data_IF_658080685661
#
_entry.id   IF_658080685661
#
_cell.length_a   1.000
_cell.length_b   1.000
_cell.length_c   1.000
_cell.angle_alpha   90.00
_cell.angle_beta   90.00
_cell.angle_gamma   90.00
#
_symmetry.space_group_name_H-M   'P 1'
#
loop_
_entity.id
_entity.type
_entity.pdbx_description
1 polymer ?
#
# COMPACT_ATOMS: atom_id res chain seq x y z
N UNK A 1 -10.14 19.88 1.05
CA UNK A 1 -9.14 18.75 1.54
C UNK A 1 -7.73 19.08 2.45
N UNK A 2 -7.51 18.41 3.48
CA UNK A 2 -6.48 18.33 4.51
C UNK A 2 -5.62 17.58 3.73
N UNK A 3 -5.03 18.09 3.02
CA UNK A 3 -3.03 18.00 2.66
C UNK A 3 -2.31 17.33 3.79
N UNK A 4 -2.26 15.90 3.46
CA UNK A 4 -0.56 15.90 4.70
C UNK A 4 0.21 16.97 4.36
N UNK A 5 0.56 17.35 5.75
CA UNK A 5 1.90 18.70 5.46
C UNK A 5 2.96 18.12 5.19
N UNK A 6 3.46 18.48 3.95
CA UNK A 6 4.65 18.17 3.29
C UNK A 6 5.84 18.95 3.86
N UNK A 7 6.45 19.14 4.31
CA UNK A 7 7.74 20.24 3.83
C UNK A 7 8.79 20.15 3.27
N UNK A 8 9.64 20.47 2.66
CA UNK A 8 10.68 20.59 1.69
C UNK A 8 11.33 21.60 3.09
N UNK A 9 12.74 20.50 3.77
CA UNK A 9 13.85 21.25 4.65
C UNK A 9 14.94 21.49 3.98
N UNK A 10 15.76 20.59 3.21
CA UNK A 10 16.74 20.93 2.07
C UNK A 10 16.48 20.67 0.75
N UNK A 11 17.29 21.20 0.00
CA UNK A 11 18.10 21.36 -1.84
C UNK A 11 19.12 21.21 -2.32
N UNK A 12 19.19 20.26 -3.74
CA UNK A 12 20.46 20.37 -4.02
C UNK A 12 19.87 20.41 -5.34
N UNK A 13 20.17 20.62 -6.36
CA UNK A 13 19.74 20.78 -7.48
C UNK A 13 18.45 20.14 -7.85
N UNK A 14 18.30 19.09 -8.05
CA UNK A 14 16.77 18.22 -8.20
C UNK A 14 16.58 17.43 -7.08
N UNK A 15 17.49 17.39 -6.65
CA UNK A 15 17.21 16.59 -4.87
C UNK A 15 15.99 17.06 -4.09
N UNK A 16 15.86 16.80 -2.77
CA UNK A 16 15.05 17.18 -2.13
C UNK A 16 15.21 16.67 -0.58
N UNK A 17 15.75 16.76 0.51
CA UNK A 17 14.66 16.47 1.47
C UNK A 17 13.43 16.86 2.43
N UNK A 18 13.17 16.37 3.55
CA UNK A 18 11.44 16.76 3.42
C UNK A 18 10.90 16.18 4.89
N UNK A 19 10.33 16.72 4.97
CA UNK A 19 9.34 16.15 6.47
C UNK A 19 8.04 15.98 6.61
N UNK A 20 7.65 14.52 5.94
CA UNK A 20 6.11 14.30 6.18
C UNK A 20 5.14 14.17 7.62
N UNK A 21 4.09 14.80 7.58
CA UNK A 21 3.28 14.37 9.34
C UNK A 21 2.48 13.30 8.88
N UNK A 22 2.30 12.58 9.54
CA UNK A 22 1.17 11.50 9.71
C UNK A 22 0.86 11.12 10.93
N UNK A 23 0.00 10.12 11.28
CA UNK A 23 -0.94 10.52 12.54
C UNK A 23 -0.32 9.81 13.34
N UNK A 24 0.85 8.54 13.06
CA UNK A 24 1.43 8.07 13.77
C UNK A 24 3.44 8.35 13.86
N UNK A 25 3.37 9.55 13.44
CA UNK A 25 4.62 10.27 13.77
C UNK A 25 5.48 10.88 12.67
N UNK A 26 6.39 11.30 12.50
CA UNK A 26 7.02 12.00 10.96
C UNK A 26 7.89 11.09 10.79
N UNK A 27 7.69 11.46 9.22
CA UNK A 27 8.68 10.64 8.39
C UNK A 27 9.47 11.71 7.67
N UNK A 28 10.98 11.57 7.56
CA UNK A 28 11.85 12.44 7.43
C UNK A 28 12.00 11.64 5.91
N UNK A 29 11.93 12.45 4.73
CA UNK A 29 12.61 12.19 3.48
C UNK A 29 13.67 12.44 2.79
N UNK A 30 14.60 11.92 2.11
CA UNK A 30 14.12 10.55 1.42
C UNK A 30 14.03 9.30 2.74
N UNK A 31 13.15 8.19 2.50
CA UNK A 31 12.85 7.32 4.00
C UNK A 31 13.30 6.23 2.77
N UNK A 32 14.17 4.87 3.54
CA UNK A 32 13.49 3.68 3.25
C UNK A 32 12.43 2.95 3.84
N UNK A 33 11.58 2.28 3.54
CA UNK A 33 10.34 1.65 4.31
C UNK A 33 11.12 -0.32 4.45
N UNK A 34 11.12 -0.79 5.22
CA UNK A 34 11.76 -1.84 5.29
C UNK A 34 10.15 -2.62 5.70
N UNK A 35 10.12 -4.31 4.59
CA UNK A 35 8.77 -4.78 4.40
C UNK A 35 8.18 -5.28 5.29
N UNK A 36 7.25 -5.10 5.94
CA UNK A 36 6.54 -6.07 6.91
C UNK A 36 5.58 -6.61 6.53
N UNK A 37 5.57 -7.55 5.72
CA UNK A 37 4.86 -8.53 4.57
C UNK A 37 3.78 -8.73 5.22
N UNK A 38 3.97 -9.85 6.51
CA UNK A 38 2.70 -10.66 7.20
C UNK A 38 2.17 -9.69 8.76
N UNK A 39 2.73 -8.68 8.62
CA UNK A 39 2.83 -8.10 9.91
C UNK A 39 3.92 -8.02 10.55
N UNK A 40 5.44 -8.15 9.66
CA UNK A 40 6.60 -8.47 10.69
C UNK A 40 7.67 -8.50 9.38
N UNK A 41 8.94 -7.95 9.80
CA UNK A 41 10.06 -7.81 9.82
C UNK A 41 10.81 -9.06 9.74
N UNK A 42 10.94 -9.50 8.49
CA UNK A 42 11.11 -10.92 8.93
C UNK A 42 12.12 -11.38 9.63
N UNK A 43 12.56 -11.95 10.51
CA UNK A 43 13.66 -12.09 11.40
C UNK A 43 14.27 -11.19 12.05
N UNK A 44 13.68 -9.96 12.30
CA UNK A 44 13.94 -8.76 13.39
C UNK A 44 12.54 -8.39 14.18
N UNK A 45 12.90 -8.15 15.59
CA UNK A 45 12.27 -7.42 15.83
C UNK A 45 11.74 -6.02 15.54
N UNK A 46 10.63 -5.53 16.29
CA UNK A 46 10.24 -4.36 16.00
C UNK A 46 11.05 -3.22 16.70
N UNK A 47 11.21 -3.37 17.63
CA UNK A 47 12.19 -2.57 18.50
C UNK A 47 14.23 -2.20 17.80
N UNK A 48 14.32 -3.72 16.87
CA UNK A 48 15.54 -3.42 16.46
C UNK A 48 15.36 -3.14 15.32
N UNK A 49 13.96 -3.16 14.77
CA UNK A 49 13.97 -1.77 13.33
C UNK A 49 13.95 -0.90 13.38
N UNK A 50 13.24 -0.19 14.41
CA UNK A 50 12.98 1.31 15.33
C UNK A 50 14.46 1.59 15.06
N UNK A 51 15.38 0.74 16.46
CA UNK A 51 17.05 1.17 16.47
C UNK A 51 17.98 0.97 15.69
N UNK A 52 17.47 0.80 14.26
CA UNK A 52 18.51 1.08 12.90
C UNK A 52 17.65 2.05 12.47
N UNK A 53 16.59 3.17 12.79
CA UNK A 53 16.41 3.88 12.36
C UNK A 53 15.15 4.06 11.57
N UNK A 54 14.55 3.45 10.94
CA UNK A 54 13.26 2.91 10.63
C UNK A 54 12.28 3.91 11.20
N UNK A 55 11.81 4.76 10.39
CA UNK A 55 10.64 5.70 10.83
C UNK A 55 9.52 5.26 10.48
N UNK A 56 9.15 4.32 9.03
CA UNK A 56 8.08 4.16 8.59
C UNK A 56 8.13 2.64 7.86
N UNK A 57 7.20 1.81 8.13
CA UNK A 57 7.10 0.40 7.54
C UNK A 57 6.24 0.38 6.59
N UNK A 58 6.37 -0.57 5.48
CA UNK A 58 5.71 -0.94 4.47
C UNK A 58 4.86 -2.54 4.77
N UNK A 59 3.15 -2.40 4.74
CA UNK A 59 2.36 -3.82 5.06
C UNK A 59 2.02 -3.99 3.49
N UNK A 60 1.67 -5.60 3.41
CA UNK A 60 1.29 -6.10 2.34
C UNK A 60 0.05 -6.18 2.76
N UNK A 61 -1.04 -5.76 1.84
CA UNK A 61 -2.48 -5.81 1.55
C UNK A 61 -3.00 -7.36 1.38
N UNK A 62 -2.28 -7.75 0.35
CA UNK A 62 -2.73 -9.33 -0.28
C UNK A 62 -2.24 -10.26 1.19
N UNK A 63 -1.16 -10.17 1.46
CA UNK A 63 -0.74 -11.05 2.52
C UNK A 63 -1.90 -11.20 3.50
N UNK A 64 -1.89 -9.58 4.14
CA UNK A 64 -2.63 -9.54 4.94
C UNK A 64 -4.28 -9.63 5.46
N UNK A 65 -4.61 -9.76 4.18
CA UNK A 65 -6.46 -9.58 3.68
C UNK A 65 -6.64 -11.23 3.96
N UNK A 66 -6.05 -12.37 3.33
CA UNK A 66 -5.45 -13.70 3.43
C UNK A 66 -5.35 -14.24 4.54
N UNK A 67 -4.47 -13.99 5.26
CA UNK A 67 -4.02 -14.39 6.88
C UNK A 67 -3.17 -13.40 7.56
N UNK A 68 -4.00 -12.84 9.04
CA UNK A 68 -4.77 -13.74 9.79
C UNK A 68 -6.49 -13.01 9.04
N UNK A 69 -6.03 -11.66 8.23
CA UNK A 69 -7.65 -11.09 7.83
C UNK A 69 -7.99 -10.27 7.86
N UNK A 70 -8.01 -8.54 7.56
CA UNK A 70 -7.95 -7.42 7.96
C UNK A 70 -9.28 -6.93 9.37
N UNK A 71 -10.23 -8.06 8.72
CA UNK A 71 -10.99 -7.31 10.24
C UNK A 71 -10.31 -8.10 11.27
N UNK A 72 -9.86 -9.35 11.32
CA UNK A 72 -9.25 -9.20 12.77
C UNK A 72 -8.20 -8.74 13.14
N UNK A 73 -7.18 -7.90 12.22
CA UNK A 73 -6.27 -7.27 12.50
C UNK A 73 -7.12 -6.13 13.15
N UNK A 74 -8.23 -5.41 12.37
CA UNK A 74 -9.11 -4.21 13.19
C UNK A 74 -9.72 -4.92 14.36
N UNK A 75 -10.11 -5.89 14.98
CA UNK A 75 -10.73 -6.23 16.17
C UNK A 75 -9.72 -6.03 17.38
N UNK A 76 -8.24 -6.60 16.60
CA UNK A 76 -7.17 -6.47 17.62
C UNK A 76 -6.58 -4.66 18.11
N UNK A 77 -7.36 -3.85 17.37
CA UNK A 77 -6.81 -2.36 17.32
C UNK A 77 -5.91 -2.10 16.34
N UNK A 78 -6.21 -2.86 15.14
CA UNK A 78 -5.31 -1.99 13.66
C UNK A 78 -3.52 -3.07 13.88
N UNK A 79 -3.49 -2.44 12.43
CA UNK A 79 -2.03 -3.10 12.14
C UNK A 79 -0.83 -2.45 13.29
N UNK A 80 -1.16 -1.42 13.66
CA UNK A 80 0.28 -0.74 14.58
C UNK A 80 0.48 -1.60 16.28
N UNK A 81 -0.91 -2.46 16.83
CA UNK A 81 -0.76 -2.32 17.94
C UNK A 81 -0.86 -4.12 17.59
N UNK A 82 -1.24 -4.63 16.42
CA UNK A 82 -0.72 -5.87 16.21
C UNK A 82 0.36 -6.70 15.82
N UNK A 83 1.56 -5.76 15.37
CA UNK A 83 2.82 -5.90 14.94
C UNK A 83 3.69 -5.30 15.92
N UNK A 84 2.96 -4.72 17.51
CA UNK A 84 3.88 -3.52 18.05
C UNK A 84 4.76 -2.97 17.55
N UNK A 85 4.58 -1.93 16.21
CA UNK A 85 4.84 -0.92 15.67
C UNK A 85 4.24 0.26 15.76
N UNK A 86 4.58 1.77 16.59
CA UNK A 86 4.05 2.66 17.02
C UNK A 86 4.19 4.21 15.87
N UNK A 87 4.87 3.20 14.89
CA UNK A 87 5.20 4.63 13.94
C UNK A 87 4.49 4.45 12.91
N UNK A 88 4.63 5.44 11.48
CA UNK A 88 3.81 5.41 10.33
C UNK A 88 3.91 3.68 9.59
N UNK A 89 2.91 3.30 8.79
CA UNK A 89 2.97 2.26 8.21
C UNK A 89 2.41 2.67 6.53
N UNK A 90 2.63 2.63 5.77
CA UNK A 90 2.48 2.62 4.34
C UNK A 90 1.85 1.11 3.90
N UNK A 91 0.61 0.79 3.81
CA UNK A 91 0.16 -0.30 2.95
C UNK A 91 0.21 -0.28 1.54
N UNK A 92 0.35 -1.08 0.62
CA UNK A 92 0.71 -1.49 -0.71
C UNK A 92 -1.05 -1.64 -0.82
N UNK A 93 -1.80 -1.87 -1.91
CA UNK A 93 -2.52 -1.94 -2.74
C UNK A 93 -3.29 -3.61 -2.96
N UNK A 94 -2.08 -4.10 -2.99
CA UNK A 94 -2.32 -5.96 -3.77
C UNK A 94 -2.33 -5.78 -4.84
N UNK A 95 -2.14 -4.98 -5.45
CA UNK A 95 -2.21 -5.44 -7.01
C UNK A 95 -0.80 -5.87 -7.49
N UNK A 96 0.38 -5.91 -6.99
CA UNK A 96 1.67 -6.90 -7.60
C UNK A 96 1.32 -7.78 -7.01
N UNK A 97 1.14 -8.21 -5.77
CA UNK A 97 1.44 -9.64 -4.88
C UNK A 97 0.58 -10.46 -6.17
N UNK A 98 -0.82 -10.23 -6.64
CA UNK A 98 -2.13 -10.43 -7.19
C UNK A 98 -1.55 -10.81 -8.68
N UNK A 99 -0.65 -9.82 -9.03
CA UNK A 99 0.39 -10.35 -10.66
C UNK A 99 0.92 -11.25 -10.28
N UNK A 100 2.17 -11.49 -9.34
CA UNK A 100 3.23 -11.95 -8.92
C UNK A 100 2.63 -13.44 -8.33
N UNK A 101 2.05 -13.42 -7.55
CA UNK A 101 1.70 -14.45 -7.11
C UNK A 101 0.33 -15.39 -7.46
N UNK A 102 -0.90 -14.80 -7.77
CA UNK A 102 -1.92 -15.41 -8.18
C UNK A 102 -1.82 -16.22 -9.21
N UNK A 103 -1.68 -17.41 -9.36
CA UNK A 103 -1.80 -18.48 -10.54
C UNK A 103 -2.71 -18.41 -11.56
N UNK A 104 -4.00 -17.93 -10.88
CA UNK A 104 -5.29 -18.00 -12.05
C UNK A 104 -6.11 -16.44 -11.49
N UNK A 105 -5.79 -15.48 -12.37
CA UNK A 105 -6.61 -14.39 -12.31
C UNK A 105 -7.29 -13.66 -13.90
N UNK A 106 -8.51 -13.27 -13.19
CA UNK A 106 -8.99 -12.43 -14.39
C UNK A 106 -9.29 -11.22 -13.75
N UNK A 107 -8.79 -10.29 -14.74
CA UNK A 107 -8.82 -8.67 -14.60
C UNK A 107 -9.98 -8.10 -15.38
N UNK A 108 -11.20 -7.50 -15.04
CA UNK A 108 -11.80 -6.22 -15.74
C UNK A 108 -11.87 -4.68 -14.82
N UNK A 109 -12.80 -3.86 -15.44
CA UNK A 109 -13.13 -2.67 -15.31
C UNK A 109 -13.25 -2.18 -13.82
N UNK A 110 -13.79 -3.05 -12.95
CA UNK A 110 -13.77 -3.36 -11.38
C UNK A 110 -12.66 -3.26 -10.88
N UNK A 111 -11.96 -4.20 -11.23
CA UNK A 111 -10.95 -5.00 -10.43
C UNK A 111 -10.52 -6.61 -10.86
N UNK A 112 -9.95 -7.13 -9.97
CA UNK A 112 -9.02 -7.96 -10.48
C UNK A 112 -9.74 -9.83 -9.11
N UNK A 113 -10.57 -10.45 -10.11
CA UNK A 113 -10.91 -11.77 -9.34
C UNK A 113 -9.21 -12.83 -9.44
N UNK A 114 -8.75 -13.61 -8.11
CA UNK A 114 -8.15 -14.51 -8.17
C UNK A 114 -7.87 -15.61 -7.17
N UNK A 115 -7.04 -16.64 -7.48
CA UNK A 115 -6.92 -17.47 -6.56
C UNK A 115 -5.84 -17.39 -5.56
N UNK A 116 -6.06 -17.80 -4.16
CA UNK A 116 -5.18 -17.18 -3.20
C UNK A 116 -4.01 -18.58 -3.39
N UNK A 117 -2.77 -18.49 -3.15
CA UNK A 117 -1.72 -18.76 -3.34
C UNK A 117 -1.52 -19.77 -2.25
N UNK A 118 -2.24 -19.23 -1.09
CA UNK A 118 -2.09 -20.43 0.03
C UNK A 118 -2.99 -21.66 0.13
N UNK A 119 -4.30 -21.79 -0.47
CA UNK A 119 -5.28 -22.81 -0.43
C UNK A 119 -6.10 -22.68 -1.83
N UNK A 120 -6.05 -21.65 -2.67
CA UNK A 120 -6.79 -21.64 -3.59
C UNK A 120 -8.12 -21.43 -3.62
N UNK A 121 -8.09 -20.55 -2.50
CA UNK A 121 -9.65 -19.91 -2.53
C UNK A 121 -9.65 -18.65 -3.76
N UNK A 122 -10.98 -18.36 -4.10
CA UNK A 122 -11.57 -17.31 -4.78
C UNK A 122 -11.89 -16.13 -4.13
N UNK A 123 -11.22 -15.05 -4.18
CA UNK A 123 -11.31 -13.39 -4.10
C UNK A 123 -11.50 -12.48 -5.00
N UNK A 124 -11.99 -11.43 -5.17
CA UNK A 124 -12.02 -10.17 -5.69
C UNK A 124 -11.45 -9.48 -5.25
N UNK A 125 -10.53 -8.36 -5.60
CA UNK A 125 -9.96 -7.59 -5.05
C UNK A 125 -10.71 -6.33 -6.13
N UNK A 126 -11.69 -5.26 -5.55
CA UNK A 126 -11.62 -3.98 -6.12
C UNK A 126 -10.92 -2.78 -5.73
N UNK A 127 -11.15 -1.36 -6.04
CA UNK A 127 -10.40 -0.57 -6.00
C UNK A 127 -10.77 -0.05 -4.31
N UNK A 128 -12.22 -0.32 -4.27
CA UNK A 128 -13.21 -0.02 -2.74
C UNK A 128 -12.75 -0.94 -1.79
N UNK A 129 -12.46 -2.18 -1.95
CA UNK A 129 -12.27 -3.28 -1.66
C UNK A 129 -10.98 -2.90 -0.87
N UNK A 130 -9.43 -2.60 -2.14
CA UNK A 130 -8.11 -2.22 -1.20
C UNK A 130 -8.48 -1.41 -0.27
N UNK A 131 -9.14 -0.40 -0.76
CA UNK A 131 -9.29 0.93 0.71
C UNK A 131 -9.68 1.03 1.77
N UNK A 132 -11.21 -0.45 1.80
CA UNK A 132 -11.28 -0.74 2.81
C UNK A 132 -10.39 -1.41 3.83
N UNK A 133 -10.15 -2.68 3.09
CA UNK A 133 -8.93 -3.30 3.66
C UNK A 133 -7.79 -2.25 4.45
N UNK A 134 -7.55 -1.41 3.59
CA UNK A 134 -6.05 -0.52 4.39
C UNK A 134 -6.81 0.17 5.21
N UNK A 135 -7.89 0.51 5.39
CA UNK A 135 -8.60 1.14 6.78
C UNK A 135 -8.78 0.22 7.51
N UNK A 136 -9.45 -0.85 7.85
CA UNK A 136 -9.40 -1.87 8.49
C UNK A 136 -8.02 -1.87 9.20
N UNK A 137 -6.73 -1.84 8.15
CA UNK A 137 -5.28 -2.04 8.78
C UNK A 137 -5.06 -0.84 9.23
N UNK A 138 -5.79 0.14 9.48
CA UNK A 138 -5.18 1.45 10.02
C UNK A 138 -4.34 2.32 9.58
N UNK A 139 -3.84 1.76 7.90
CA UNK A 139 -2.85 2.53 7.23
C UNK A 139 -2.72 4.14 7.80
N UNK A 140 -1.24 4.79 7.46
CA UNK A 140 -1.15 5.70 7.39
C UNK A 140 -0.82 6.41 6.16
N UNK A 141 -0.91 5.87 5.45
CA UNK A 141 -0.67 5.90 3.74
C UNK A 141 -1.29 4.38 3.31
N UNK A 142 -2.39 4.71 2.48
CA UNK A 142 -2.73 3.99 1.41
C UNK A 142 -2.48 4.13 0.75
N UNK A 143 -2.11 2.97 -0.76
CA UNK A 143 -2.13 3.17 -2.08
C UNK A 143 -3.60 2.75 -2.92
N UNK A 144 -3.51 3.82 -4.24
CA UNK A 144 -4.42 3.09 -4.65
C UNK A 144 -3.92 1.58 -5.39
N UNK A 145 -5.40 1.24 -5.90
CA UNK A 145 -5.20 0.22 -6.62
C UNK A 145 -5.12 0.23 -8.32
N UNK A 146 -3.82 -0.35 -8.49
CA UNK A 146 -3.15 -0.48 -9.79
C UNK A 146 -2.64 -1.48 -10.36
N UNK A 147 -2.77 -1.82 -11.62
CA UNK A 147 -2.89 -2.33 -12.50
C UNK A 147 -1.12 -2.85 -12.88
N UNK A 148 -0.76 -3.95 -12.45
CA UNK A 148 0.60 -4.09 -12.82
C UNK A 148 1.09 -4.53 -14.43
N UNK A 149 1.65 -3.84 -14.81
CA UNK A 149 1.66 -4.10 -16.23
C UNK A 149 3.19 -4.91 -16.46
N UNK A 150 3.31 -5.91 -17.41
CA UNK A 150 4.61 -7.08 -17.37
C UNK A 150 5.50 -6.13 -18.07
N UNK A 151 6.93 -6.31 -18.21
CA UNK A 151 7.90 -5.59 -18.67
C UNK A 151 8.67 -6.80 -19.37
N UNK A 152 9.04 -6.74 -20.47
CA UNK A 152 8.39 -5.77 -21.69
C UNK A 152 7.68 -5.77 -22.04
N UNK A 153 6.47 -4.82 -22.35
CA UNK A 153 5.09 -4.82 -23.35
C UNK A 153 4.94 -3.59 -24.22
N UNK A 154 4.20 -3.58 -25.11
CA UNK A 154 3.79 -3.14 -26.51
C UNK A 154 3.24 -1.45 -25.82
N UNK A 155 3.42 -0.97 -26.46
CA UNK A 155 2.66 0.57 -25.99
C UNK A 155 1.58 0.41 -25.75
N UNK A 156 0.79 0.25 -26.59
CA UNK A 156 -0.53 0.01 -26.60
C UNK A 156 -1.05 -0.90 -25.81
N UNK A 157 -0.45 -1.50 -24.98
CA UNK A 157 -0.68 -2.72 -23.80
C UNK A 157 -0.45 -1.62 -23.02
N UNK A 158 0.51 -1.10 -22.32
CA UNK A 158 0.40 -0.21 -21.55
C UNK A 158 0.51 0.91 -21.17
N UNK A 159 -0.41 1.51 -22.18
CA UNK A 159 -1.72 2.32 -22.24
C UNK A 159 -2.82 1.97 -22.41
N UNK A 160 -3.07 0.77 -22.44
CA UNK A 160 -4.56 0.22 -22.22
C UNK A 160 -4.78 -0.03 -20.02
N UNK A 161 -3.20 -0.55 -19.49
CA UNK A 161 -3.12 -1.01 -18.30
C UNK A 161 -2.61 0.48 -17.62
N UNK A 162 -2.20 1.78 -17.93
CA UNK A 162 -2.35 2.98 -17.39
C UNK A 162 -3.62 3.39 -17.24
N UNK A 163 -4.97 3.28 -18.16
CA UNK A 163 -5.87 3.83 -18.11
C UNK A 163 -6.46 3.15 -17.10
N UNK A 164 -6.70 1.89 -17.11
CA UNK A 164 -7.53 0.58 -15.57
C UNK A 164 -6.72 1.72 -14.44
N UNK A 165 -5.14 1.88 -14.63
CA UNK A 165 -5.13 2.27 -13.21
C UNK A 165 -5.47 3.46 -12.82
N UNK A 166 -5.50 4.49 -13.78
CA UNK A 166 -6.35 6.00 -13.56
C UNK A 166 -7.63 5.62 -13.32
N UNK A 167 -8.86 4.85 -13.54
CA UNK A 167 -9.88 4.41 -13.15
C UNK A 167 -9.55 3.93 -11.93
N UNK A 168 -9.18 3.45 -11.57
CA UNK A 168 -9.13 2.20 -10.14
C UNK A 168 -8.31 3.64 -9.40
N UNK A 169 -7.81 4.44 -9.71
CA UNK A 169 -7.13 5.53 -8.53
C UNK A 169 -8.35 6.53 -8.31
N UNK A 170 -9.09 6.64 -9.92
CA UNK A 170 -10.02 7.24 -9.47
C UNK A 170 -11.10 6.90 -8.31
N UNK A 171 -12.01 5.43 -8.35
CA UNK A 171 -12.46 5.04 -7.72
C UNK A 171 -11.95 4.63 -6.18
N UNK A 172 -10.60 4.52 -6.16
CA UNK A 172 -9.96 4.51 -4.51
C UNK A 172 -10.65 5.83 -3.75
N UNK A 173 -9.94 6.94 -4.81
CA UNK A 173 -10.21 8.20 -4.14
C UNK A 173 -11.45 8.43 -3.54
N UNK A 174 -12.73 8.11 -4.36
CA UNK A 174 -13.81 8.31 -3.87
C UNK A 174 -14.17 7.33 -3.02
N UNK A 175 -13.70 6.01 -2.64
CA UNK A 175 -13.65 5.59 -1.67
C UNK A 175 -12.75 5.96 -0.18
N UNK A 176 -11.89 6.62 -0.27
CA UNK A 176 -10.76 6.78 0.74
C UNK A 176 -11.76 8.08 1.59
N UNK A 177 -11.84 7.54 3.17
CA UNK A 177 -12.17 9.05 3.91
C UNK A 177 -10.97 9.70 4.26
N UNK A 178 -10.97 10.72 4.18
CA UNK A 178 -10.33 12.17 4.64
C UNK A 178 -10.39 11.98 6.13
N UNK A 179 -8.62 11.50 6.85
CA UNK A 179 -9.01 11.61 7.98
C UNK A 179 -7.66 12.16 8.56
N UNK A 180 -7.41 13.41 9.57
CA UNK A 180 -5.94 14.04 9.92
C UNK A 180 -4.69 12.85 10.22
N UNK A 181 -3.91 13.21 9.53
CA UNK A 181 -2.30 12.33 9.35
C UNK A 181 -2.58 11.10 8.31
N UNK A 182 -3.73 11.30 7.87
CA UNK A 182 -4.24 9.81 7.05
C UNK A 182 -3.87 10.22 5.52
N UNK A 183 -2.84 9.63 4.62
CA UNK A 183 -2.76 9.80 3.03
C UNK A 183 -3.30 9.14 1.98
N UNK A 184 -3.82 9.06 0.92
CA UNK A 184 -4.15 8.16 -0.39
C UNK A 184 -3.01 8.55 -1.48
N UNK A 185 -2.26 7.57 -1.38
CA UNK A 185 -0.85 7.97 -2.88
C UNK A 185 -1.54 7.31 -3.82
N UNK A 186 -0.89 8.25 -5.40
CA UNK A 186 -1.08 7.60 -6.61
C UNK A 186 0.07 6.51 -6.76
N UNK A 187 -0.17 5.84 -7.94
CA UNK A 187 1.04 5.23 -8.56
C UNK A 187 0.99 6.05 -9.72
N UNK A 188 2.63 6.18 -10.18
CA UNK A 188 2.54 6.14 -11.53
C UNK A 188 3.71 5.24 -11.89
N UNK A 189 3.09 4.44 -13.10
CA UNK A 189 3.94 3.00 -13.72
C UNK A 189 4.39 3.59 -15.05
N UNK A 190 5.69 3.11 -14.74
CA UNK A 190 6.56 3.28 -16.01
C UNK A 190 6.63 1.94 -16.76
N UNK A 191 7.17 1.64 -17.91
CA UNK A 191 7.42 -0.01 -18.91
C UNK A 191 7.34 0.80 -20.04
N UNK A 192 7.32 1.66 -20.73
CA UNK A 192 7.75 1.87 -22.19
C UNK A 192 9.03 3.18 -22.02
#
# INVERSE_FOLDING_TARGET
MSAIPFVITARDGAARAGRLELAHGVVHTPAFMPVGTAATVKGVLPEAVAAAGAEILLGNVYHLMLRPGAGRINELGGLHKFMNWPHPILTDSGGFQIMSLAKIRKLDEDGVEFRAHTDGSRHRLTPAASIDIQRQLGSDISMVLDECTPYPVAEAEAARSMRCSMRWAALSRERFEERPGHALFGIVQGGV
#
